data_IF_256736944356
#
_entry.id   IF_256736944356
#
_cell.length_a   1.000
_cell.length_b   1.000
_cell.length_c   1.000
_cell.angle_alpha   90.00
_cell.angle_beta   90.00
_cell.angle_gamma   90.00
#
_symmetry.space_group_name_H-M   'P 1'
#
loop_
_entity.id
_entity.type
_entity.pdbx_description
1 polymer ?
#
# COMPACT_ATOMS: atom_id res chain seq x y z
N UNK A 1 17.58 5.89 -0.32
CA UNK A 1 16.65 4.95 -0.31
C UNK A 1 15.82 4.84 0.30
N UNK A 2 14.76 4.44 0.24
CA UNK A 2 13.01 4.51 0.51
C UNK A 2 12.70 3.20 1.41
N UNK A 3 12.82 3.20 2.97
CA UNK A 3 12.67 2.20 3.31
C UNK A 3 10.93 1.75 3.26
N UNK A 4 10.90 0.71 3.26
CA UNK A 4 9.49 0.36 3.75
C UNK A 4 9.02 -0.35 5.06
N UNK A 5 7.67 -0.31 5.61
CA UNK A 5 7.21 -1.62 6.67
C UNK A 5 6.78 -2.49 6.41
N UNK A 6 7.88 -3.45 5.31
CA UNK A 6 7.35 -4.69 4.44
C UNK A 6 8.15 -5.62 5.47
N UNK A 7 7.19 -6.73 5.24
CA UNK A 7 8.26 -8.36 6.33
C UNK A 7 7.83 -9.58 5.23
N UNK A 8 8.45 -10.78 5.22
CA UNK A 8 8.01 -11.94 4.73
C UNK A 8 8.62 -13.02 5.44
N UNK A 9 7.81 -14.28 5.17
CA UNK A 9 7.92 -15.77 6.07
C UNK A 9 8.83 -16.14 5.16
N UNK A 10 9.86 -16.65 4.96
CA UNK A 10 10.45 -17.72 4.35
C UNK A 10 10.73 -19.02 4.76
N UNK A 11 10.96 -20.42 4.23
CA UNK A 11 11.43 -21.51 4.78
C UNK A 11 12.12 -22.09 3.72
N UNK A 12 13.41 -22.91 4.18
CA UNK A 12 14.20 -23.76 3.24
C UNK A 12 14.08 -22.82 2.27
N UNK A 13 14.26 -21.77 2.13
CA UNK A 13 14.42 -20.71 0.68
C UNK A 13 13.18 -20.24 0.02
N UNK A 14 11.82 -20.65 0.28
CA UNK A 14 11.05 -20.85 -0.47
C UNK A 14 10.47 -19.23 0.34
N UNK A 15 10.04 -18.35 -0.06
CA UNK A 15 8.86 -17.26 0.19
C UNK A 15 7.02 -17.98 0.71
N UNK A 16 6.84 -17.94 2.04
CA UNK A 16 5.59 -18.54 2.11
C UNK A 16 5.02 -17.35 2.09
N UNK A 17 4.71 -16.15 2.41
CA UNK A 17 4.33 -15.38 2.92
C UNK A 17 4.49 -13.98 3.29
N UNK A 18 3.40 -12.71 2.83
CA UNK A 18 4.50 -11.73 3.19
C UNK A 18 2.96 -10.52 2.92
N UNK A 19 3.83 -9.35 3.65
CA UNK A 19 2.87 -8.51 4.55
C UNK A 19 3.69 -7.06 4.24
N UNK A 20 2.73 -6.41 5.00
CA UNK A 20 3.18 -4.94 4.85
C UNK A 20 1.75 -4.04 5.83
N UNK A 21 2.93 -3.24 6.51
CA UNK A 21 1.90 -1.95 7.35
C UNK A 21 1.66 -0.93 6.05
N UNK A 22 0.13 -0.33 5.79
CA UNK A 22 -0.82 0.31 4.43
C UNK A 22 -0.44 1.26 5.46
N UNK A 23 -0.42 2.36 4.15
CA UNK A 23 -0.82 3.61 3.75
C UNK A 23 -1.90 3.65 4.25
N UNK A 24 -2.39 4.79 5.35
CA UNK A 24 -3.64 5.50 5.94
C UNK A 24 -3.68 6.92 5.90
N UNK A 25 -3.11 7.38 5.07
CA UNK A 25 -2.91 9.20 4.16
C UNK A 25 -3.29 8.99 3.29
N UNK A 26 -4.21 10.68 2.36
CA UNK A 26 -3.97 10.25 1.35
C UNK A 26 -3.09 11.38 0.82
N UNK A 27 -2.21 12.26 1.58
CA UNK A 27 -1.69 12.85 0.96
C UNK A 27 -0.18 12.43 0.62
N UNK A 28 0.26 11.12 1.70
CA UNK A 28 1.46 10.29 1.40
C UNK A 28 0.65 9.54 -0.31
N UNK A 29 -0.40 9.00 0.02
CA UNK A 29 -1.16 8.17 -1.21
C UNK A 29 -0.71 9.35 -2.43
N UNK A 30 -1.11 10.51 -2.66
CA UNK A 30 -0.77 10.67 -3.98
C UNK A 30 0.62 11.04 -4.13
N UNK A 31 1.48 11.24 -3.38
CA UNK A 31 2.97 11.86 -3.63
C UNK A 31 3.78 10.21 -4.06
N UNK A 32 3.06 8.89 -3.16
CA UNK A 32 3.58 7.88 -3.56
C UNK A 32 3.05 7.57 -5.31
N UNK A 33 2.16 7.57 -5.48
CA UNK A 33 1.94 7.59 -6.60
C UNK A 33 2.11 8.40 -7.79
N UNK A 34 2.46 10.14 -7.05
CA UNK A 34 3.25 10.38 -8.23
C UNK A 34 4.98 10.09 -8.71
N UNK A 35 5.31 9.64 -7.29
CA UNK A 35 6.82 9.15 -7.69
C UNK A 35 6.35 7.81 -8.91
N UNK A 36 5.53 7.00 -8.81
CA UNK A 36 5.32 6.02 -9.61
C UNK A 36 4.75 6.33 -10.86
N UNK A 37 4.60 7.82 -11.16
CA UNK A 37 4.05 8.15 -12.91
C UNK A 37 3.36 8.38 -12.94
N UNK A 38 2.15 8.66 -11.73
CA UNK A 38 0.28 9.11 -11.75
C UNK A 38 0.39 9.88 -11.24
N UNK A 39 -0.62 10.93 -12.21
CA UNK A 39 -0.71 12.01 -11.42
C UNK A 39 -2.47 12.10 -10.88
N UNK A 40 -2.62 13.05 -10.20
CA UNK A 40 -3.66 12.97 -9.48
C UNK A 40 -4.94 12.50 -10.36
N UNK A 41 -5.12 13.30 -10.87
CA UNK A 41 -6.14 12.75 -12.00
C UNK A 41 -6.74 11.54 -12.15
N UNK A 42 -5.38 10.41 -12.82
CA UNK A 42 -5.11 9.11 -13.13
C UNK A 42 -5.34 8.18 -11.80
N UNK A 43 -4.99 9.17 -10.82
CA UNK A 43 -5.41 8.20 -9.57
C UNK A 43 -6.74 8.49 -9.28
N UNK A 44 -7.43 9.21 -9.12
CA UNK A 44 -8.97 9.80 -8.57
C UNK A 44 -9.64 8.31 -10.24
N UNK A 45 -9.04 8.67 -11.16
CA UNK A 45 -9.67 7.64 -11.73
C UNK A 45 -9.79 6.57 -12.05
N UNK A 46 -8.87 5.86 -11.51
CA UNK A 46 -8.63 4.51 -11.39
C UNK A 46 -8.43 4.03 -10.08
N UNK A 47 -8.26 4.75 -9.29
CA UNK A 47 -8.64 4.66 -7.45
C UNK A 47 -9.32 4.81 -6.50
N UNK A 48 -10.53 5.17 -7.33
CA UNK A 48 -11.50 6.31 -7.08
C UNK A 48 -12.13 5.89 -5.73
N UNK A 49 -12.43 4.66 -5.58
CA UNK A 49 -13.23 4.14 -4.26
C UNK A 49 -11.98 3.89 -3.18
N UNK A 50 -10.95 3.87 -2.97
CA UNK A 50 -9.59 3.75 -2.41
C UNK A 50 -9.62 4.97 -1.78
N UNK A 51 -9.31 6.52 -3.19
CA UNK A 51 -9.36 7.98 -2.70
C UNK A 51 -9.84 8.30 -1.99
N UNK A 52 -11.49 7.83 -2.26
CA UNK A 52 -12.50 8.44 -1.60
C UNK A 52 -12.28 8.02 0.32
N UNK A 53 -12.07 6.57 0.72
CA UNK A 53 -11.85 6.02 1.54
C UNK A 53 -11.31 6.48 2.49
N UNK A 54 -10.39 7.03 2.02
CA UNK A 54 -9.14 7.80 2.80
C UNK A 54 -9.51 8.88 3.80
N UNK A 55 -10.37 9.28 3.08
CA UNK A 55 -10.91 10.85 3.50
C UNK A 55 -12.04 10.52 4.86
N UNK A 56 -12.22 9.57 4.73
CA UNK A 56 -13.48 9.35 5.86
C UNK A 56 -12.68 8.45 7.31
N UNK A 57 -11.12 8.81 7.44
CA UNK A 57 -10.41 7.78 8.56
C UNK A 57 -10.36 6.46 8.14
N UNK A 58 -9.75 6.30 7.23
CA UNK A 58 -9.38 4.69 7.05
C UNK A 58 -7.78 4.76 7.98
N UNK A 59 -8.29 3.98 9.37
CA UNK A 59 -7.28 3.68 10.39
C UNK A 59 -6.02 3.30 9.72
N UNK A 60 -4.85 3.05 10.97
CA UNK A 60 -3.65 2.32 10.82
C UNK A 60 -3.93 1.21 10.10
N UNK A 61 -3.46 0.34 9.29
CA UNK A 61 -3.91 -1.35 9.45
C UNK A 61 -2.69 -1.66 8.72
N UNK A 62 -2.66 -3.07 8.86
CA UNK A 62 -1.85 -3.83 8.16
C UNK A 62 -2.05 -5.36 7.86
N UNK A 63 -1.50 -6.03 6.71
CA UNK A 63 -2.11 -7.56 6.91
C UNK A 63 -0.53 -8.44 6.28
N UNK A 64 -1.08 -9.91 5.95
CA UNK A 64 -0.14 -10.45 5.44
C UNK A 64 -1.09 -11.66 4.35
N UNK A 65 -0.37 -12.11 3.30
CA UNK A 65 -1.12 -13.00 2.60
C UNK A 65 -0.20 -14.23 2.83
N UNK A 66 -1.02 -15.42 2.78
CA UNK A 66 0.02 -17.10 2.93
C UNK A 66 -0.09 -17.66 1.35
N UNK A 67 1.26 -17.95 0.95
CA UNK A 67 0.76 -18.57 -0.31
C UNK A 67 0.81 -20.41 0.19
N UNK A 68 -0.84 -20.37 -0.10
CA UNK A 68 -1.56 -21.69 -0.28
C UNK A 68 -1.37 -22.62 -1.31
#
# INVERSE_FOLDING_TARGET
DILAYQYDIVCNGIELSSGAVRNHDIDIMVKAFEIAGYDEETLKAKFGALYNAFQFGAPPHAGMAPGV
#
